data_IF_941837727753
#
_entry.id   IF_941837727753
#
_cell.length_a   1.000
_cell.length_b   1.000
_cell.length_c   1.000
_cell.angle_alpha   90.00
_cell.angle_beta   90.00
_cell.angle_gamma   90.00
#
_symmetry.space_group_name_H-M   'P 1'
#
loop_
_entity.id
_entity.type
_entity.pdbx_description
1 polymer ?
#
# COMPACT_ATOMS: atom_id res chain seq x y z
N UNK A 1 -13.48 -24.00 25.89
CA UNK A 1 -12.72 -23.78 24.34
C UNK A 1 -13.03 -22.22 24.67
N UNK A 2 -11.93 -21.45 25.36
CA UNK A 2 -12.35 -19.80 24.84
C UNK A 2 -12.30 -19.37 23.62
N UNK A 3 -13.78 -18.59 23.35
CA UNK A 3 -13.96 -18.15 22.50
C UNK A 3 -13.43 -16.39 22.10
N UNK A 4 -12.53 -16.69 21.21
CA UNK A 4 -11.81 -15.75 20.61
C UNK A 4 -12.84 -14.40 20.47
N UNK A 5 -13.00 -13.39 20.73
CA UNK A 5 -13.87 -12.67 20.62
C UNK A 5 -13.69 -11.81 18.92
N UNK A 6 -14.68 -12.06 17.82
CA UNK A 6 -14.78 -11.46 16.78
C UNK A 6 -14.67 -10.11 16.83
N UNK A 7 -14.60 -9.76 17.06
CA UNK A 7 -14.57 -7.92 17.12
C UNK A 7 -13.63 -7.18 17.79
N UNK A 8 -12.54 -6.50 17.21
CA UNK A 8 -12.72 -5.67 16.66
C UNK A 8 -11.81 -5.73 15.35
N UNK A 9 -12.14 -5.15 14.06
CA UNK A 9 -11.43 -4.70 13.07
C UNK A 9 -12.24 -3.89 12.99
N UNK A 10 -12.06 -2.40 13.15
CA UNK A 10 -12.34 -1.14 12.28
C UNK A 10 -12.52 -1.66 10.64
N UNK A 11 -13.71 -1.60 10.32
CA UNK A 11 -14.02 -1.77 8.82
C UNK A 11 -13.99 -0.65 7.94
N UNK A 12 -13.32 0.51 8.64
CA UNK A 12 -13.54 1.53 7.92
C UNK A 12 -11.83 1.86 6.89
N UNK A 13 -12.02 1.73 5.89
CA UNK A 13 -11.14 1.53 4.92
C UNK A 13 -10.04 0.67 4.56
N UNK A 14 -10.00 -0.40 4.38
CA UNK A 14 -9.15 -1.33 3.57
C UNK A 14 -9.68 -1.09 2.32
N UNK A 15 -9.02 -0.80 1.33
CA UNK A 15 -9.14 -0.70 0.00
C UNK A 15 -9.71 -2.50 -0.79
N UNK A 16 -9.71 -3.50 0.12
CA UNK A 16 -9.83 -5.39 -0.08
C UNK A 16 -10.81 -5.33 -0.14
N UNK A 17 -11.65 -6.14 -0.91
CA UNK A 17 -12.37 -6.77 -1.18
C UNK A 17 -12.49 -7.54 0.18
N UNK A 18 -13.63 -7.95 1.03
CA UNK A 18 -14.03 -8.79 2.15
C UNK A 18 -13.13 -10.07 2.04
N UNK A 19 -13.57 -10.88 1.00
CA UNK A 19 -12.88 -12.25 0.96
C UNK A 19 -10.83 -12.47 0.94
N UNK A 20 -10.59 -11.46 -0.16
CA UNK A 20 -9.11 -10.77 0.52
C UNK A 20 -8.70 -10.01 1.98
N UNK A 21 -9.71 -9.39 2.28
CA UNK A 21 -9.09 -9.15 3.47
C UNK A 21 -9.12 -9.72 4.68
N UNK A 22 -10.36 -10.83 4.52
CA UNK A 22 -10.26 -11.76 5.37
C UNK A 22 -9.19 -13.05 5.35
N UNK A 23 -8.60 -13.26 3.90
CA UNK A 23 -7.75 -14.00 3.87
C UNK A 23 -6.74 -13.39 4.37
N UNK A 24 -5.80 -12.32 4.40
CA UNK A 24 -4.93 -11.31 4.96
C UNK A 24 -5.30 -11.27 6.32
N UNK A 25 -6.36 -11.53 6.66
CA UNK A 25 -6.35 -11.57 8.71
C UNK A 25 -5.81 -13.27 8.65
N UNK A 26 -6.43 -14.01 7.95
CA UNK A 26 -5.74 -15.55 8.03
C UNK A 26 -4.67 -15.74 8.05
N UNK A 27 -3.81 -15.46 7.13
CA UNK A 27 -2.21 -15.55 7.21
C UNK A 27 -1.34 -14.36 8.21
N UNK A 28 -2.21 -13.20 8.63
CA UNK A 28 -1.49 -12.82 9.92
C UNK A 28 -1.36 -13.60 11.21
N UNK A 29 -2.67 -14.31 11.34
CA UNK A 29 -2.88 -15.00 12.44
C UNK A 29 -1.81 -16.13 12.36
N UNK A 30 -1.94 -17.18 11.27
CA UNK A 30 -1.05 -18.23 10.70
C UNK A 30 0.82 -17.77 10.99
N UNK A 31 1.25 -16.29 10.70
CA UNK A 31 2.77 -15.81 10.80
C UNK A 31 2.22 -15.64 12.46
N UNK A 32 1.46 -15.38 13.23
CA UNK A 32 1.69 -15.64 15.20
C UNK A 32 1.35 -17.13 15.28
N UNK A 33 0.99 -17.94 14.72
CA UNK A 33 1.15 -19.27 15.12
C UNK A 33 2.56 -19.64 14.60
N UNK A 34 2.95 -19.85 13.54
CA UNK A 34 3.91 -20.36 12.85
C UNK A 34 4.76 -19.68 11.59
N UNK A 35 5.81 -20.12 11.15
CA UNK A 35 6.55 -19.59 10.12
C UNK A 35 5.67 -20.13 8.59
N UNK A 36 5.12 -19.33 7.87
CA UNK A 36 4.39 -19.15 6.71
C UNK A 36 5.41 -19.73 5.38
N UNK A 37 4.96 -20.62 4.66
CA UNK A 37 5.44 -21.33 3.94
C UNK A 37 5.62 -20.39 2.47
N UNK A 38 6.36 -21.04 1.55
CA UNK A 38 6.62 -19.86 0.06
C UNK A 38 4.93 -18.97 -0.14
N UNK A 39 4.72 -20.15 -0.63
CA UNK A 39 3.22 -19.84 -1.09
C UNK A 39 2.14 -18.88 -0.21
N UNK A 40 2.36 -18.65 0.70
CA UNK A 40 1.66 -18.01 2.25
C UNK A 40 2.07 -17.03 2.27
N UNK A 41 3.68 -16.95 1.83
CA UNK A 41 4.27 -15.80 2.23
C UNK A 41 4.26 -15.30 0.98
N UNK A 42 4.27 -15.19 -0.46
CA UNK A 42 3.82 -14.74 -1.56
C UNK A 42 2.27 -14.06 -1.93
N UNK A 43 1.36 -14.94 -1.03
CA UNK A 43 -0.11 -14.29 -1.17
C UNK A 43 -0.24 -13.11 -0.08
N UNK A 44 0.82 -13.51 1.29
CA UNK A 44 0.56 -12.48 2.14
C UNK A 44 1.11 -11.02 1.75
N UNK A 45 2.35 -11.19 1.19
CA UNK A 45 2.66 -9.59 0.67
C UNK A 45 1.95 -9.37 -0.53
N UNK A 46 1.31 -10.41 -1.85
CA UNK A 46 0.29 -9.61 -2.18
C UNK A 46 -1.03 -8.97 -1.83
N UNK A 47 -1.44 -9.37 -0.99
CA UNK A 47 -2.60 -8.83 -0.21
C UNK A 47 -2.37 -7.66 1.17
N UNK A 48 -0.87 -7.72 1.05
CA UNK A 48 -0.41 -6.60 2.04
C UNK A 48 0.25 -5.53 1.18
N UNK A 49 0.36 -5.59 0.01
CA UNK A 49 0.80 -4.64 -1.24
C UNK A 49 -0.44 -4.25 -1.30
N UNK A 50 -1.57 -4.67 -1.54
CA UNK A 50 -3.15 -4.27 -2.30
C UNK A 50 -3.68 -3.14 -0.53
N UNK A 51 -3.53 -3.68 0.21
CA UNK A 51 -4.20 -3.29 1.98
C UNK A 51 -3.86 -1.71 2.09
N UNK A 52 -1.63 -2.16 1.55
CA UNK A 52 -1.83 -0.43 1.47
C UNK A 52 -2.06 0.45 0.71
N UNK A 53 -2.83 -0.37 -0.28
CA UNK A 53 -3.20 0.29 -1.66
C UNK A 53 -2.01 0.46 -2.75
N UNK A 54 -2.19 0.13 -4.20
CA UNK A 54 -1.05 0.87 -4.62
C UNK A 54 -0.80 2.27 -4.73
N UNK A 55 -0.10 2.83 -3.60
CA UNK A 55 -0.11 4.44 -3.94
C UNK A 55 0.56 4.97 -5.01
N UNK A 56 0.77 4.12 -6.47
CA UNK A 56 0.85 4.62 -7.59
C UNK A 56 0.01 4.29 -8.53
N UNK A 57 -1.22 3.60 -8.62
CA UNK A 57 -2.30 3.23 -9.25
C UNK A 57 -2.76 4.03 -10.36
N UNK A 58 -2.74 5.16 -10.00
CA UNK A 58 -3.14 6.55 -10.60
C UNK A 58 -2.06 6.55 -11.93
N UNK A 59 -1.12 6.53 -12.08
CA UNK A 59 0.75 6.56 -12.91
C UNK A 59 0.62 5.77 -13.30
N UNK A 60 1.20 5.95 -14.56
CA UNK A 60 2.25 5.05 -15.56
C UNK A 60 3.30 3.88 -15.29
N UNK A 61 3.92 3.55 -15.71
CA UNK A 61 5.20 3.15 -15.09
C UNK A 61 6.33 4.26 -15.56
N UNK A 62 6.08 4.96 -16.22
CA UNK A 62 7.05 6.03 -16.39
C UNK A 62 6.98 7.36 -15.40
N UNK A 63 5.85 7.30 -14.97
CA UNK A 63 5.33 8.42 -14.13
C UNK A 63 4.94 8.23 -12.36
N UNK A 64 5.24 6.69 -12.32
CA UNK A 64 6.19 6.18 -11.12
C UNK A 64 7.45 5.88 -10.82
N UNK A 65 8.40 6.00 -12.34
CA UNK A 65 10.08 6.11 -11.78
C UNK A 65 10.20 7.69 -11.75
N UNK A 66 9.24 8.23 -12.80
CA UNK A 66 9.39 9.59 -11.99
C UNK A 66 9.47 10.54 -10.82
N UNK A 67 7.88 9.60 -10.18
CA UNK A 67 7.64 10.40 -9.05
C UNK A 67 8.51 9.85 -7.85
N UNK A 68 9.19 8.29 -7.94
CA UNK A 68 9.96 7.82 -7.03
C UNK A 68 11.59 8.61 -7.18
N UNK A 69 11.86 9.00 -8.24
CA UNK A 69 12.66 10.14 -8.22
C UNK A 69 12.61 11.30 -7.40
N UNK A 70 11.72 12.17 -7.78
CA UNK A 70 11.63 13.36 -7.59
C UNK A 70 11.07 13.48 -5.68
N UNK A 71 10.75 12.31 -5.46
CA UNK A 71 10.32 12.10 -3.88
C UNK A 71 11.76 11.64 -3.10
N UNK A 72 12.45 10.92 -3.75
CA UNK A 72 13.60 11.29 -3.20
C UNK A 72 14.65 12.44 -3.30
N UNK A 73 14.67 12.94 -4.51
CA UNK A 73 15.09 14.73 -4.59
C UNK A 73 14.54 15.55 -3.31
N UNK A 74 13.32 15.10 -2.87
CA UNK A 74 12.81 15.79 -2.16
C UNK A 74 13.22 15.67 -0.52
N UNK A 75 14.58 15.91 -0.30
CA UNK A 75 15.46 16.14 0.78
C UNK A 75 15.34 17.65 1.57
N UNK A 76 15.38 17.84 2.63
CA UNK A 76 15.44 19.32 2.70
C UNK A 76 16.56 20.12 2.32
N UNK A 77 17.20 21.00 1.59
CA UNK A 77 18.35 21.27 1.13
C UNK A 77 18.55 21.13 -0.32
N UNK A 78 17.81 20.25 -0.96
CA UNK A 78 17.82 19.84 -2.44
C UNK A 78 17.20 21.04 -3.88
N UNK A 79 17.88 21.36 -4.60
CA UNK A 79 17.54 22.77 -5.76
C UNK A 79 16.16 22.21 -6.55
N UNK A 80 15.32 22.35 -5.56
CA UNK A 80 14.03 22.08 -6.61
C UNK A 80 13.91 22.93 -7.27
N UNK A 81 13.89 22.89 -8.75
CA UNK A 81 13.52 23.53 -9.75
C UNK A 81 11.70 24.57 -9.78
N UNK A 82 11.32 24.96 -9.87
CA UNK A 82 9.63 25.08 -9.87
C UNK A 82 8.90 23.89 -10.82
N UNK A 83 9.48 23.95 -11.83
CA UNK A 83 9.37 22.57 -12.58
C UNK A 83 9.18 21.49 -11.66
N UNK A 84 10.32 20.72 -11.26
CA UNK A 84 10.12 19.31 -10.15
C UNK A 84 8.98 19.82 -9.28
N UNK A 85 8.51 21.02 -8.69
CA UNK A 85 7.87 21.17 -7.93
C UNK A 85 6.27 21.06 -8.24
N UNK A 86 6.35 21.63 -9.27
CA UNK A 86 4.97 21.64 -10.27
C UNK A 86 4.58 20.10 -10.51
N UNK A 87 5.34 18.99 -10.95
CA UNK A 87 5.63 18.09 -11.41
C UNK A 87 5.17 16.97 -10.58
N UNK A 88 6.05 17.31 -9.03
CA UNK A 88 5.59 16.33 -8.53
C UNK A 88 4.18 16.50 -7.56
N UNK A 89 3.53 17.64 -7.77
CA UNK A 89 2.28 18.30 -6.99
C UNK A 89 1.20 17.48 -8.55
N UNK A 90 1.35 17.79 -9.52
CA UNK A 90 0.99 16.83 -10.83
C UNK A 90 0.44 15.18 -10.58
N UNK A 91 1.80 14.73 -10.33
CA UNK A 91 1.84 13.64 -9.60
C UNK A 91 1.10 12.88 -8.75
N UNK A 92 1.19 13.54 -8.01
CA UNK A 92 0.55 13.57 -6.10
C UNK A 92 -0.98 13.87 -6.69
N UNK A 93 -1.40 14.58 -7.35
CA UNK A 93 -2.97 15.04 -7.49
C UNK A 93 -3.53 13.52 -8.43
N UNK A 94 -2.87 12.74 -9.04
CA UNK A 94 -3.28 11.73 -9.88
C UNK A 94 -3.51 10.48 -9.25
N UNK A 95 -2.91 10.74 -8.03
CA UNK A 95 -2.67 9.46 -6.96
C UNK A 95 -3.91 10.06 -5.96
N UNK A 96 -4.10 11.01 -5.66
CA UNK A 96 -5.12 11.66 -4.86
C UNK A 96 -6.43 11.38 -5.74
N UNK A 97 -7.03 12.05 -7.09
CA UNK A 97 -8.16 12.09 -7.73
C UNK A 97 -8.51 10.85 -8.49
N UNK A 98 -8.12 9.53 -7.51
CA UNK A 98 -9.02 8.19 -7.90
C UNK A 98 -9.76 7.69 -6.70
N UNK A 99 -10.21 8.78 -5.82
CA UNK A 99 -11.29 8.70 -4.33
C UNK A 99 -12.35 9.20 -4.84
#
# INVERSE_FOLDING_TARGET
>A
MENFPKEYYDYKESPLPPEEQEELNNLRRIQFERELNEEERQRFLELSQKEKGNKEEGLSETEKTEYRQLSREQIDGTDWTPEKAKRIVELQKKLEGRN
#
